data_IF_129407140127
#
_entry.id   IF_129407140127
#
_cell.length_a   1.000
_cell.length_b   1.000
_cell.length_c   1.000
_cell.angle_alpha   90.00
_cell.angle_beta   90.00
_cell.angle_gamma   90.00
#
_symmetry.space_group_name_H-M   'P 1'
#
loop_
_entity.id
_entity.type
_entity.pdbx_description
1 polymer ?
#
# COMPACT_ATOMS: atom_id res chain seq x y z
N UNK A 1 3.76 -0.33 25.97
CA UNK A 1 3.48 -1.14 24.16
C UNK A 1 3.54 -2.69 24.28
N UNK A 2 2.05 -3.08 23.52
CA UNK A 2 1.48 -4.35 24.12
C UNK A 2 2.11 -5.26 23.08
N UNK A 3 2.44 -6.32 23.11
CA UNK A 3 3.15 -6.98 21.66
C UNK A 3 1.81 -8.12 21.83
N UNK A 4 1.70 -8.61 20.75
CA UNK A 4 0.40 -9.76 20.91
C UNK A 4 1.52 -11.02 19.40
N UNK A 5 1.03 -12.14 19.49
CA UNK A 5 1.66 -13.00 18.26
C UNK A 5 1.30 -13.08 17.35
N UNK A 6 1.57 -12.91 16.29
CA UNK A 6 1.39 -13.14 14.45
C UNK A 6 1.47 -14.65 14.39
N UNK A 7 0.61 -15.71 14.08
CA UNK A 7 0.66 -16.90 13.91
C UNK A 7 -0.21 -16.95 12.50
N UNK A 8 -0.24 -16.66 11.32
CA UNK A 8 -0.92 -17.14 9.91
C UNK A 8 -0.31 -18.41 9.34
N UNK A 9 0.13 -19.55 10.36
CA UNK A 9 0.20 -21.04 10.00
C UNK A 9 -0.94 -21.68 9.41
N UNK A 10 -1.85 -21.43 10.28
CA UNK A 10 -3.90 -21.70 9.84
C UNK A 10 -4.87 -20.09 9.50
N UNK A 11 -4.71 -19.98 8.60
CA UNK A 11 -5.83 -19.15 7.64
C UNK A 11 -6.79 -18.60 8.35
N UNK A 12 -7.44 -19.77 9.06
CA UNK A 12 -8.79 -19.56 9.29
C UNK A 12 -8.61 -18.95 11.16
N UNK A 13 -7.06 -19.06 11.93
CA UNK A 13 -7.22 -18.65 13.22
C UNK A 13 -7.69 -16.86 13.08
N UNK A 14 -7.69 -16.37 14.37
CA UNK A 14 -7.53 -15.17 15.07
C UNK A 14 -6.31 -14.23 14.97
N UNK A 15 -5.32 -15.10 14.67
CA UNK A 15 -4.20 -14.60 14.92
C UNK A 15 -3.19 -14.66 13.39
N UNK A 16 -3.98 -14.73 12.69
CA UNK A 16 -3.97 -15.06 10.83
C UNK A 16 -3.98 -13.86 10.27
N UNK A 17 -2.66 -13.45 9.75
CA UNK A 17 -2.46 -12.31 8.85
C UNK A 17 -2.59 -12.38 7.32
N UNK A 18 -3.01 -13.27 6.84
CA UNK A 18 -2.80 -13.75 5.73
C UNK A 18 -2.94 -12.59 4.26
N UNK A 19 -2.57 -12.66 3.05
CA UNK A 19 -3.30 -11.99 2.35
C UNK A 19 -4.36 -11.28 1.74
N UNK A 20 -5.33 -12.74 2.07
CA UNK A 20 -6.73 -12.68 1.56
C UNK A 20 -7.13 -11.64 2.57
N UNK A 21 -6.91 -11.65 3.44
CA UNK A 21 -7.56 -10.43 4.52
C UNK A 21 -7.39 -8.84 4.04
N UNK A 22 -6.96 -8.64 3.11
CA UNK A 22 -6.73 -7.32 2.40
C UNK A 22 -8.30 -6.69 1.81
N UNK A 23 -9.31 -8.29 1.35
CA UNK A 23 -10.57 -8.33 0.69
C UNK A 23 -11.27 -7.58 2.49
N UNK A 24 -12.43 -7.08 1.57
CA UNK A 24 -13.64 -6.18 2.50
C UNK A 24 -14.31 -7.68 2.88
N UNK A 25 -14.28 -8.76 2.17
CA UNK A 25 -15.22 -9.92 2.38
C UNK A 25 -14.32 -10.54 3.57
N UNK A 26 -13.13 -10.73 3.64
CA UNK A 26 -12.46 -11.13 5.33
C UNK A 26 -13.40 -10.66 6.62
N UNK A 27 -14.00 -9.82 6.38
CA UNK A 27 -14.69 -9.14 7.88
C UNK A 27 -13.99 -8.44 8.98
N UNK A 28 -14.51 -7.47 9.84
CA UNK A 28 -14.20 -6.92 10.49
C UNK A 28 -12.87 -7.11 11.10
N UNK A 29 -12.05 -6.08 11.34
CA UNK A 29 -10.70 -6.43 11.97
C UNK A 29 -9.62 -7.20 11.54
N UNK A 30 -9.93 -7.44 10.39
CA UNK A 30 -9.21 -8.52 9.45
C UNK A 30 -8.21 -7.22 8.86
N UNK A 31 -6.83 -8.00 8.65
CA UNK A 31 -5.51 -7.34 8.12
C UNK A 31 -4.70 -8.04 7.54
N UNK A 32 -3.76 -8.05 6.05
CA UNK A 32 -2.77 -8.14 5.94
C UNK A 32 -1.19 -8.18 6.54
N UNK A 33 -0.34 -8.60 7.32
CA UNK A 33 0.71 -8.32 7.68
C UNK A 33 2.11 -8.79 7.46
N UNK A 34 2.86 -8.25 7.03
CA UNK A 34 4.27 -8.41 6.56
C UNK A 34 5.22 -8.70 7.89
N UNK A 35 6.28 -9.35 8.27
CA UNK A 35 6.93 -9.55 9.36
C UNK A 35 7.62 -8.44 9.42
N UNK A 36 8.12 -8.40 10.84
CA UNK A 36 8.25 -6.71 11.89
C UNK A 36 9.49 -6.64 11.01
N UNK A 37 9.96 -5.22 10.28
CA UNK A 37 11.59 -5.03 10.37
C UNK A 37 11.70 -5.39 8.52
N UNK A 38 11.03 -5.96 8.12
CA UNK A 38 11.03 -6.44 6.44
C UNK A 38 10.31 -5.11 5.57
N UNK A 39 11.67 -4.86 4.65
CA UNK A 39 10.99 -3.45 3.56
C UNK A 39 12.09 -3.13 2.71
N UNK A 40 11.79 -3.38 1.29
CA UNK A 40 10.56 -3.13 0.87
C UNK A 40 9.50 -4.63 1.43
N UNK A 41 8.59 -4.54 1.17
CA UNK A 41 7.03 -5.26 0.69
C UNK A 41 6.53 -5.02 -0.46
N UNK A 42 6.01 -6.22 -1.36
CA UNK A 42 4.76 -5.69 -2.47
C UNK A 42 3.98 -6.98 -2.19
N UNK A 43 2.47 -6.26 -2.40
CA UNK A 43 1.52 -6.43 -2.74
C UNK A 43 1.28 -6.73 -4.20
N UNK A 44 0.32 -7.66 -5.19
CA UNK A 44 0.38 -8.07 -6.32
C UNK A 44 -1.41 -8.07 -6.17
N UNK A 45 -1.49 -7.92 -7.41
CA UNK A 45 -3.30 -7.62 -7.56
C UNK A 45 -3.17 -8.38 -8.60
N UNK A 46 -3.79 -9.44 -9.53
CA UNK A 46 -3.53 -9.96 -10.71
C UNK A 46 -5.15 -9.37 -10.86
N UNK A 47 -5.26 -8.61 -12.33
CA UNK A 47 -6.36 -8.34 -13.15
C UNK A 47 -5.89 -9.22 -13.97
N UNK A 48 -7.43 -10.59 -14.38
CA UNK A 48 -7.54 -11.29 -15.24
C UNK A 48 -7.66 -10.91 -16.87
N UNK A 49 -7.63 -9.57 -16.86
CA UNK A 49 -8.03 -8.90 -18.11
C UNK A 49 -7.43 -7.37 -17.54
N UNK A 50 -7.65 -6.25 -18.61
CA UNK A 50 -7.29 -4.73 -18.84
C UNK A 50 -8.50 -4.37 -18.17
N UNK A 51 -8.45 -3.68 -17.35
CA UNK A 51 -9.32 -2.58 -16.20
C UNK A 51 -8.65 -1.11 -16.45
N UNK A 52 -9.49 -0.08 -16.52
CA UNK A 52 -9.64 1.37 -15.95
C UNK A 52 -9.64 1.31 -14.91
N UNK A 53 -8.53 1.17 -14.31
CA UNK A 53 -9.13 1.68 -12.72
C UNK A 53 -9.19 3.41 -12.33
N UNK A 54 -9.93 3.57 -11.36
CA UNK A 54 -10.38 4.83 -11.41
C UNK A 54 -9.63 5.80 -10.00
N UNK A 55 -10.25 4.72 -8.88
CA UNK A 55 -10.05 5.00 -7.54
C UNK A 55 -8.37 3.85 -7.13
N UNK A 56 -7.65 4.24 -5.98
CA UNK A 56 -7.17 3.09 -4.99
C UNK A 56 -7.33 3.76 -3.95
N UNK A 57 -7.94 2.75 -2.93
CA UNK A 57 -8.10 2.93 -1.30
C UNK A 57 -7.03 2.13 -0.89
N UNK A 58 -6.27 2.29 -0.22
CA UNK A 58 -4.83 1.64 0.75
C UNK A 58 -5.65 2.28 2.48
N UNK A 59 -6.07 1.16 3.29
CA UNK A 59 -6.60 1.68 3.91
C UNK A 59 -5.39 0.32 5.49
N UNK A 60 -4.60 0.98 6.21
CA UNK A 60 -3.45 0.85 6.73
C UNK A 60 -3.84 -0.20 8.68
N UNK A 61 -3.81 -0.62 9.01
CA UNK A 61 -3.93 -1.00 10.19
C UNK A 61 -2.60 -0.20 10.93
N UNK A 62 -2.91 0.86 12.00
CA UNK A 62 -1.83 1.50 12.04
C UNK A 62 -0.90 2.34 11.56
N UNK A 63 -0.08 2.87 11.19
CA UNK A 63 0.96 3.91 10.65
C UNK A 63 0.91 2.72 9.13
N UNK A 64 0.50 3.94 8.47
CA UNK A 64 1.03 3.56 6.99
C UNK A 64 2.33 3.97 6.65
N UNK A 65 3.54 3.38 5.62
CA UNK A 65 4.64 3.35 5.26
C UNK A 65 4.97 4.80 5.27
N UNK A 66 6.34 5.10 5.39
CA UNK A 66 6.86 6.52 5.02
C UNK A 66 7.26 6.53 3.53
N UNK A 67 7.11 5.40 2.67
CA UNK A 67 7.23 6.01 1.03
C UNK A 67 6.44 4.48 0.70
N UNK A 68 5.83 4.94 -0.44
CA UNK A 68 5.17 3.93 -1.12
C UNK A 68 5.25 4.12 -2.72
N UNK A 69 4.90 3.25 -3.50
CA UNK A 69 4.80 2.95 -5.35
C UNK A 69 3.67 2.01 -5.24
N UNK A 70 2.87 3.05 -6.21
CA UNK A 70 1.88 1.87 -7.29
C UNK A 70 2.50 1.83 -8.69
N UNK A 71 2.68 0.48 -8.83
CA UNK A 71 3.21 -0.03 -10.13
C UNK A 71 2.18 -0.71 -11.15
N UNK A 72 2.37 -0.93 -12.14
CA UNK A 72 1.23 -1.26 -13.17
C UNK A 72 1.78 -1.97 -13.73
N UNK A 73 1.38 -2.75 -14.71
CA UNK A 73 1.42 -3.51 -16.20
C UNK A 73 0.37 -3.50 -16.65
N UNK A 74 0.27 -3.50 -18.28
CA UNK A 74 -0.25 -3.79 -19.45
C UNK A 74 0.07 -4.96 -19.79
N UNK A 75 0.70 -5.66 -19.55
CA UNK A 75 1.58 -7.12 -20.55
C UNK A 75 1.62 -8.24 -19.86
N UNK A 76 0.59 -8.54 -18.90
CA UNK A 76 0.46 -9.41 -18.59
C UNK A 76 1.88 -10.35 -17.18
N UNK A 77 1.97 -8.93 -16.54
CA UNK A 77 3.16 -8.78 -15.51
C UNK A 77 4.58 -8.84 -15.98
N UNK A 78 5.27 -9.00 -17.47
CA UNK A 78 6.32 -9.21 -18.04
C UNK A 78 6.82 -7.24 -18.04
N UNK A 79 6.24 -6.68 -17.81
CA UNK A 79 6.85 -5.34 -17.51
C UNK A 79 6.03 -4.00 -16.35
N UNK A 80 7.05 -3.60 -15.82
CA UNK A 80 5.93 -3.22 -14.35
C UNK A 80 6.73 -1.31 -14.39
N UNK A 81 5.72 -0.56 -14.54
CA UNK A 81 5.74 0.78 -14.22
C UNK A 81 5.27 1.65 -13.52
N UNK A 82 6.28 2.67 -12.98
CA UNK A 82 5.59 3.50 -11.90
C UNK A 82 4.15 4.02 -12.24
N UNK A 83 3.68 3.66 -11.69
CA UNK A 83 2.04 4.83 -12.03
C UNK A 83 1.99 6.34 -10.90
N UNK A 84 2.45 5.77 -9.41
CA UNK A 84 2.30 7.02 -8.65
C UNK A 84 3.30 6.98 -7.52
N UNK A 85 4.26 7.51 -7.16
CA UNK A 85 4.94 7.57 -6.31
C UNK A 85 4.45 8.67 -4.89
N UNK A 86 3.91 7.95 -3.61
CA UNK A 86 3.95 8.64 -2.12
C UNK A 86 5.01 8.86 -1.51
N UNK A 87 5.20 10.02 -0.45
CA UNK A 87 6.24 9.59 0.79
C UNK A 87 5.63 10.93 1.80
N UNK A 88 6.15 10.32 2.88
CA UNK A 88 6.42 11.78 3.98
C UNK A 88 7.23 13.09 3.47
N UNK A 89 8.32 12.40 2.70
CA UNK A 89 9.20 13.34 1.97
C UNK A 89 9.45 12.94 0.81
N UNK A 90 8.83 13.37 0.03
CA UNK A 90 9.35 13.01 -1.57
C UNK A 90 10.60 13.23 -1.82
N UNK A 91 11.04 14.68 -1.61
CA UNK A 91 12.82 14.66 -2.12
C UNK A 91 13.65 13.62 -1.32
N UNK A 92 13.67 13.37 -0.38
CA UNK A 92 14.31 12.40 0.00
C UNK A 92 14.19 10.88 -0.42
N UNK A 93 13.06 10.78 -0.69
CA UNK A 93 12.87 9.03 -0.99
C UNK A 93 12.62 8.94 -1.66
N UNK A 94 12.10 9.64 -3.29
CA UNK A 94 12.33 9.83 -4.64
C UNK A 94 12.65 10.42 -5.35
N UNK A 95 14.35 10.49 -5.29
CA UNK A 95 15.04 11.84 -5.23
C UNK A 95 14.74 11.90 -7.27
N UNK A 96 14.63 13.10 -7.75
CA UNK A 96 14.64 13.51 -9.30
C UNK A 96 12.71 13.25 -9.83
N UNK A 97 12.30 12.89 -8.86
CA UNK A 97 10.73 12.61 -9.49
C UNK A 97 9.79 14.05 -9.30
N UNK A 98 8.90 14.24 -9.82
CA UNK A 98 8.36 15.61 -9.51
C UNK A 98 7.14 15.81 -8.71
N UNK A 99 7.05 16.91 -7.94
CA UNK A 99 6.02 17.02 -7.06
C UNK A 99 4.44 17.65 -6.98
N UNK A 100 4.84 17.84 -8.55
CA UNK A 100 3.65 18.85 -9.39
C UNK A 100 2.90 17.87 -9.54
N UNK A 101 1.55 18.02 -9.49
CA UNK A 101 0.15 17.28 -10.11
C UNK A 101 0.55 17.37 -11.71
N UNK A 102 0.58 15.52 -12.23
CA UNK A 102 0.26 15.63 -13.85
C UNK A 102 -0.21 16.28 -14.38
N UNK A 103 0.01 16.47 -15.67
CA UNK A 103 -0.78 16.96 -16.79
C UNK A 103 -1.92 15.83 -17.32
N UNK A 104 -1.08 14.91 -17.37
CA UNK A 104 -1.80 13.72 -18.16
C UNK A 104 -1.45 12.66 -17.35
N UNK A 105 -1.94 11.11 -17.26
CA UNK A 105 -2.13 10.05 -16.81
C UNK A 105 -0.93 9.14 -17.40
N UNK A 106 0.25 9.30 -18.19
CA UNK A 106 1.22 8.76 -17.92
C UNK A 106 2.15 9.42 -17.28
N UNK A 107 2.13 10.29 -16.98
CA UNK A 107 2.98 11.24 -16.09
C UNK A 107 2.87 10.92 -14.15
N UNK A 108 4.18 10.72 -14.07
CA UNK A 108 4.67 9.67 -13.20
C UNK A 108 4.87 11.45 -11.72
N UNK A 109 4.36 11.22 -10.68
CA UNK A 109 4.74 12.29 -9.72
C UNK A 109 4.38 11.50 -8.33
N UNK A 110 5.08 12.91 -7.40
CA UNK A 110 5.01 11.78 -6.45
C UNK A 110 3.79 12.75 -5.78
N UNK A 111 3.28 12.41 -4.63
CA UNK A 111 2.48 12.68 -3.93
C UNK A 111 2.95 13.08 -2.23
N UNK A 112 2.67 13.97 -1.64
CA UNK A 112 3.12 14.53 -0.91
C UNK A 112 2.17 13.95 0.64
N UNK A 113 2.96 12.77 1.33
CA UNK A 113 1.93 12.11 2.25
C UNK A 113 1.59 12.95 3.03
N UNK A 114 0.19 12.84 3.74
CA UNK A 114 -0.57 14.01 5.60
C UNK A 114 0.46 13.58 6.39
N UNK A 115 0.74 14.56 7.46
CA UNK A 115 1.23 14.30 8.28
C UNK A 115 0.91 12.81 9.31
N UNK A 116 1.81 12.02 9.98
CA UNK A 116 1.20 11.15 10.53
C UNK A 116 0.79 11.14 12.02
N UNK A 117 -0.71 11.06 12.20
CA UNK A 117 -1.16 11.72 13.53
C UNK A 117 -0.23 10.98 14.70
N UNK A 118 -0.42 11.73 15.84
CA UNK A 118 0.35 11.35 17.26
C UNK A 118 -0.05 10.04 17.90
N UNK A 119 -1.22 9.63 17.41
CA UNK A 119 -1.70 8.44 17.99
C UNK A 119 -0.83 7.43 16.79
N UNK A 120 -0.06 6.81 16.73
CA UNK A 120 0.41 5.61 15.89
C UNK A 120 -0.28 4.56 15.77
N UNK A 121 -1.50 4.39 16.85
CA UNK A 121 -2.08 3.24 16.82
C UNK A 121 -3.44 3.37 15.87
N UNK A 122 -3.43 4.49 15.41
CA UNK A 122 -4.97 5.03 14.44
C UNK A 122 -4.43 4.50 13.31
N UNK A 123 -5.16 3.88 12.74
CA UNK A 123 -5.94 2.92 11.27
C UNK A 123 -5.75 4.58 10.33
N UNK A 124 -5.26 4.47 9.75
CA UNK A 124 -5.05 5.28 7.82
C UNK A 124 -5.27 4.87 6.83
N UNK A 125 -5.95 6.08 6.50
CA UNK A 125 -7.00 5.36 4.59
C UNK A 125 -6.03 6.79 4.00
N UNK A 126 -5.55 5.91 2.77
CA UNK A 126 -4.94 7.05 1.77
C UNK A 126 -5.53 6.84 0.45
N UNK A 127 -6.41 7.58 0.09
CA UNK A 127 -7.40 7.61 -1.26
C UNK A 127 -6.15 8.10 -2.80
N UNK A 128 -6.15 7.70 -3.33
CA UNK A 128 -5.13 8.22 -4.67
C UNK A 128 -6.32 7.62 -6.08
#
# INVERSE_FOLDING_TARGET
MKCCTCDSRNPSSQLAHTIQNVLSTAGPNRWWQARKDVSPVTLQLDLQNLFQLDTIILTFKGPRPSALVVERTLDNGQTWQPSLYMASDCRSAFPGIAMTMPRSLDQTYCYTLPPVPANSYQDQTVRV
#
